data_IF_850098914745
#
_entry.id   IF_850098914745
#
_cell.length_a   1.000
_cell.length_b   1.000
_cell.length_c   1.000
_cell.angle_alpha   90.00
_cell.angle_beta   90.00
_cell.angle_gamma   90.00
#
_symmetry.space_group_name_H-M   'P 1'
#
loop_
_entity.id
_entity.type
_entity.pdbx_description
1 polymer ?
#
# COMPACT_ATOMS: atom_id res chain seq x y z
N UNK A 1 -13.72 12.15 -26.34
CA UNK A 1 -12.43 12.98 -26.56
C UNK A 1 -11.82 12.63 -25.31
N UNK A 2 -10.75 11.87 -24.48
CA UNK A 2 -10.29 11.41 -23.39
C UNK A 2 -9.31 12.40 -22.93
N UNK A 3 -9.39 13.08 -22.18
CA UNK A 3 -7.88 13.77 -21.91
C UNK A 3 -7.62 12.71 -20.83
N UNK A 4 -6.42 12.49 -21.10
CA UNK A 4 -5.47 11.82 -20.38
C UNK A 4 -4.77 12.59 -19.05
N UNK A 5 -5.46 12.22 -18.33
CA UNK A 5 -4.40 12.40 -16.47
C UNK A 5 -3.38 11.82 -15.79
N UNK A 6 -2.25 11.63 -16.57
CA UNK A 6 -0.93 10.91 -16.32
C UNK A 6 -0.17 12.14 -16.17
N UNK A 7 0.07 13.18 -16.56
CA UNK A 7 1.02 14.00 -16.40
C UNK A 7 1.34 15.06 -15.63
N UNK A 8 0.07 15.13 -14.41
CA UNK A 8 0.12 16.71 -13.57
C UNK A 8 0.84 15.86 -12.44
N UNK A 9 0.53 14.74 -12.03
CA UNK A 9 0.65 13.62 -10.61
C UNK A 9 2.86 14.11 -10.34
N UNK A 10 3.32 13.44 -11.68
CA UNK A 10 4.40 13.58 -11.50
C UNK A 10 5.73 15.14 -11.58
N UNK A 11 5.00 16.04 -12.09
CA UNK A 11 5.81 17.09 -12.14
C UNK A 11 5.69 17.75 -10.34
N UNK A 12 4.72 17.59 -9.67
CA UNK A 12 4.16 17.75 -7.97
C UNK A 12 5.85 16.66 -7.20
N UNK A 13 5.44 15.04 -7.67
CA UNK A 13 6.52 14.53 -6.79
C UNK A 13 8.07 14.92 -7.11
N UNK A 14 8.25 15.18 -7.89
CA UNK A 14 9.51 16.11 -8.19
C UNK A 14 9.76 17.25 -7.21
N UNK A 15 9.09 17.92 -7.14
CA UNK A 15 8.93 19.07 -6.23
C UNK A 15 9.08 18.71 -4.76
N UNK A 16 8.60 18.15 -4.33
CA UNK A 16 8.82 17.24 -3.10
C UNK A 16 10.15 17.02 -2.36
N UNK A 17 10.09 15.69 -3.82
CA UNK A 17 11.94 15.22 -3.13
C UNK A 17 12.57 16.59 -3.61
N UNK A 18 12.64 16.99 -4.43
CA UNK A 18 14.05 18.47 -3.96
C UNK A 18 13.43 19.51 -2.82
N UNK A 19 12.11 19.40 -2.49
CA UNK A 19 11.87 20.07 -0.72
C UNK A 19 12.95 19.22 0.01
N UNK A 20 12.37 18.07 0.23
CA UNK A 20 13.40 16.91 1.20
C UNK A 20 14.61 17.22 0.89
N UNK A 21 15.53 17.36 0.00
CA UNK A 21 17.24 17.62 -0.02
C UNK A 21 17.16 18.94 -0.14
N UNK A 22 16.38 20.21 -0.09
CA UNK A 22 16.97 21.40 -0.08
C UNK A 22 16.95 22.18 1.35
N UNK A 23 15.90 21.91 1.99
CA UNK A 23 15.03 22.50 2.79
C UNK A 23 15.31 21.84 4.43
N UNK A 24 15.80 22.29 5.38
CA UNK A 24 15.80 21.66 6.80
C UNK A 24 14.33 21.13 7.40
N UNK A 25 13.55 21.61 6.82
CA UNK A 25 11.75 21.25 7.53
C UNK A 25 10.66 21.40 6.03
N UNK A 26 9.71 20.81 6.75
CA UNK A 26 8.62 20.79 5.73
C UNK A 26 7.80 22.47 5.78
N UNK A 27 7.20 22.55 4.41
CA UNK A 27 6.66 23.80 4.28
C UNK A 27 5.30 23.84 5.12
N UNK A 28 5.29 24.76 5.52
CA UNK A 28 3.15 24.76 6.51
C UNK A 28 2.38 23.85 5.64
N UNK A 29 2.27 24.34 4.90
CA UNK A 29 1.10 24.09 3.88
C UNK A 29 1.40 22.12 3.34
N UNK A 30 2.29 21.21 4.18
CA UNK A 30 2.56 19.77 4.12
C UNK A 30 2.46 19.37 5.76
N UNK A 31 2.35 20.53 7.00
CA UNK A 31 1.97 20.10 8.04
C UNK A 31 1.03 20.18 8.71
N UNK A 32 0.33 19.03 8.62
CA UNK A 32 -1.18 18.49 9.68
C UNK A 32 -1.38 19.66 10.87
N UNK A 33 -1.96 20.68 10.74
CA UNK A 33 -2.80 21.12 12.18
C UNK A 33 -3.27 20.19 13.34
N UNK A 34 -3.04 20.44 14.16
CA UNK A 34 -4.16 19.67 15.31
C UNK A 34 -5.01 20.07 15.38
N UNK A 35 -5.91 18.85 15.03
CA UNK A 35 -7.64 19.27 14.97
C UNK A 35 -7.91 18.52 13.57
N UNK A 36 -7.27 17.67 12.40
CA UNK A 36 -7.60 17.32 11.17
C UNK A 36 -6.90 15.74 11.23
N UNK A 37 -5.92 15.86 11.98
CA UNK A 37 -5.47 14.37 12.10
C UNK A 37 -5.64 13.73 13.30
N UNK A 38 -5.78 12.33 13.18
CA UNK A 38 -5.32 11.30 14.15
C UNK A 38 -4.19 11.40 14.63
N UNK A 39 -3.86 11.64 16.35
CA UNK A 39 -2.41 10.98 16.28
C UNK A 39 -1.42 9.92 16.18
N UNK A 40 -0.58 9.87 15.99
CA UNK A 40 0.10 7.98 15.45
C UNK A 40 -0.40 7.35 16.47
N UNK A 41 -0.40 7.68 17.88
CA UNK A 41 -0.71 6.75 18.73
C UNK A 41 -2.25 6.46 18.86
N UNK A 42 -3.02 7.57 18.36
CA UNK A 42 -4.29 6.74 17.88
C UNK A 42 -5.13 5.92 16.90
N UNK A 43 -3.87 5.97 15.93
CA UNK A 43 -3.85 4.53 14.77
C UNK A 43 -4.26 3.21 15.60
N UNK A 44 -5.28 2.24 15.81
CA UNK A 44 -5.49 1.07 16.27
C UNK A 44 -4.06 0.36 15.43
N UNK A 45 -3.29 -0.70 16.15
CA UNK A 45 -2.54 -1.53 15.93
C UNK A 45 -3.25 -2.07 14.92
N UNK A 46 -3.35 -2.30 13.64
CA UNK A 46 -3.69 -3.02 12.78
C UNK A 46 -3.06 -4.27 12.27
N UNK A 47 -3.47 -5.28 13.19
CA UNK A 47 -2.98 -6.91 12.75
C UNK A 47 -3.59 -6.93 10.64
N UNK A 48 -2.57 -6.59 10.24
CA UNK A 48 -2.90 -7.46 8.85
C UNK A 48 -2.76 -8.35 8.39
N UNK A 49 -3.76 -9.61 8.04
CA UNK A 49 -3.66 -10.76 7.72
C UNK A 49 -2.36 -10.90 6.63
N UNK A 50 -2.26 -11.79 7.15
CA UNK A 50 -1.16 -12.90 5.58
C UNK A 50 -1.80 -13.32 5.50
N UNK A 51 -1.97 -14.04 3.70
CA UNK A 51 -2.66 -14.74 3.22
C UNK A 51 -1.72 -15.14 1.96
N UNK A 52 -1.43 -17.04 1.62
CA UNK A 52 -1.08 -17.55 0.34
C UNK A 52 -2.13 -17.42 -0.68
N UNK A 53 -2.36 -17.07 -1.24
CA UNK A 53 -2.80 -17.29 -2.67
C UNK A 53 -2.57 -18.86 -3.49
N UNK A 54 -1.84 -19.17 -2.65
CA UNK A 54 -1.42 -20.61 -3.59
C UNK A 54 -2.21 -21.71 -3.07
N UNK A 55 -2.69 -21.36 -1.87
CA UNK A 55 -3.87 -22.34 -1.25
C UNK A 55 -5.26 -22.03 -1.52
N UNK A 56 -5.57 -20.56 -2.22
CA UNK A 56 -6.70 -20.69 -3.14
C UNK A 56 -7.45 -20.99 -3.87
N UNK A 57 -6.62 -21.60 -4.63
CA UNK A 57 -6.34 -22.51 -5.88
C UNK A 57 -6.65 -24.22 -5.62
N UNK A 58 -6.63 -24.96 -4.29
CA UNK A 58 -6.49 -25.93 -4.20
C UNK A 58 -7.81 -26.22 -3.49
N UNK A 59 -8.37 -27.75 -3.35
CA UNK A 59 -9.41 -28.06 -2.96
C UNK A 59 -9.04 -29.25 -1.44
N UNK A 60 -8.03 -28.85 -0.69
CA UNK A 60 -7.83 -29.04 0.35
C UNK A 60 -8.32 -28.09 1.74
N UNK A 61 -8.22 -28.91 3.09
CA UNK A 61 -8.51 -28.53 4.13
C UNK A 61 -8.03 -26.94 4.55
N UNK A 62 -6.76 -27.14 3.86
CA UNK A 62 -5.77 -25.18 4.01
C UNK A 62 -6.27 -24.36 3.59
N UNK A 63 -7.14 -24.67 1.67
CA UNK A 63 -8.04 -24.05 1.12
C UNK A 63 -8.88 -23.12 1.66
N UNK A 64 -9.77 -23.96 2.31
CA UNK A 64 -10.89 -23.38 3.30
C UNK A 64 -10.71 -22.48 4.47
N UNK A 65 -9.77 -22.69 5.27
CA UNK A 65 -9.28 -22.43 6.87
C UNK A 65 -8.56 -20.88 5.51
N UNK A 66 -7.83 -20.68 4.21
CA UNK A 66 -7.59 -19.58 4.00
C UNK A 66 -8.66 -18.63 3.15
N UNK A 67 -9.44 -19.72 2.76
CA UNK A 67 -10.35 -18.47 2.19
C UNK A 67 -10.91 -17.88 3.32
N UNK A 68 -11.48 -18.69 4.20
CA UNK A 68 -12.08 -18.17 5.87
C UNK A 68 -11.36 -16.55 6.66
N UNK A 69 -9.57 -17.20 6.25
CA UNK A 69 -9.16 -16.34 6.81
C UNK A 69 -8.92 -14.58 5.74
N UNK A 70 -9.65 -14.80 4.95
CA UNK A 70 -9.70 -13.72 3.52
C UNK A 70 -10.73 -13.05 3.79
N UNK A 71 -11.85 -13.63 4.15
CA UNK A 71 -13.51 -13.76 4.36
C UNK A 71 -13.04 -12.71 5.54
N UNK A 72 -12.65 -13.41 6.54
CA UNK A 72 -12.56 -12.50 8.09
C UNK A 72 -11.44 -11.03 7.95
N UNK A 73 -10.58 -11.50 6.56
CA UNK A 73 -9.71 -9.91 6.52
C UNK A 73 -10.84 -8.94 6.00
N UNK A 74 -11.77 -9.17 5.19
CA UNK A 74 -12.28 -8.20 4.56
C UNK A 74 -13.36 -7.67 5.49
N UNK A 75 -13.83 -8.18 6.61
CA UNK A 75 -14.69 -8.20 7.80
C UNK A 75 -14.35 -7.46 8.82
N UNK A 76 -12.83 -7.62 8.62
CA UNK A 76 -12.25 -7.00 10.09
C UNK A 76 -11.49 -5.31 9.70
N UNK A 77 -10.46 -5.34 9.13
CA UNK A 77 -9.50 -4.57 8.70
C UNK A 77 -9.84 -3.77 7.06
N UNK A 78 -10.24 -4.71 6.30
CA UNK A 78 -9.94 -4.15 4.70
C UNK A 78 -8.86 -4.81 4.06
N UNK A 79 -8.16 -5.47 4.60
CA UNK A 79 -6.49 -5.51 4.12
C UNK A 79 -6.33 -6.67 4.22
N UNK A 80 -5.28 -7.09 3.10
CA UNK A 80 -4.29 -8.14 3.91
C UNK A 80 -2.85 -8.24 3.29
N UNK A 81 -1.98 -8.73 3.34
CA UNK A 81 -0.98 -9.17 2.47
C UNK A 81 -0.91 -10.51 1.84
N UNK A 82 -0.97 -10.53 0.47
CA UNK A 82 -0.48 -11.70 -0.10
C UNK A 82 0.70 -12.15 -0.60
N UNK A 83 0.76 -13.24 -0.52
CA UNK A 83 2.21 -14.41 -0.23
C UNK A 83 2.02 -15.56 -1.38
N UNK A 84 3.12 -16.11 -1.93
CA UNK A 84 3.03 -17.17 -3.10
C UNK A 84 1.72 -16.60 -4.10
N UNK A 85 1.70 -15.27 -4.82
CA UNK A 85 0.92 -14.78 -5.63
C UNK A 85 0.84 -15.04 -7.23
N UNK A 86 2.06 -15.69 -7.04
CA UNK A 86 2.81 -16.12 -8.54
C UNK A 86 3.49 -15.76 -9.30
N UNK A 87 3.65 -14.17 -8.64
CA UNK A 87 4.10 -13.28 -9.32
C UNK A 87 5.35 -13.28 -9.28
N UNK A 88 6.75 -13.09 -10.44
CA UNK A 88 7.95 -13.30 -10.77
C UNK A 88 8.41 -12.16 -9.85
N UNK A 89 9.19 -12.70 -9.07
CA UNK A 89 10.39 -12.02 -8.07
C UNK A 89 11.01 -10.69 -8.97
N UNK A 90 11.18 -11.68 -10.11
CA UNK A 90 12.19 -10.44 -10.89
C UNK A 90 11.52 -9.60 -11.74
N UNK A 91 9.95 -9.84 -11.89
CA UNK A 91 9.40 -8.88 -12.68
C UNK A 91 9.01 -7.52 -11.38
N UNK A 92 8.73 -8.06 -9.90
CA UNK A 92 8.66 -6.89 -9.06
C UNK A 92 9.81 -6.11 -8.68
N UNK A 93 11.25 -6.64 -8.83
CA UNK A 93 12.65 -6.06 -9.09
C UNK A 93 12.50 -5.59 -10.03
N UNK A 94 11.79 -5.58 -11.66
CA UNK A 94 11.97 -4.52 -12.18
C UNK A 94 11.15 -3.29 -12.57
N UNK A 95 9.87 -3.73 -11.60
CA UNK A 95 8.92 -2.48 -11.02
C UNK A 95 9.61 -1.46 -10.24
N UNK A 96 10.47 -2.05 -8.90
CA UNK A 96 10.92 -1.37 -8.12
C UNK A 96 11.89 -0.40 -8.72
N UNK A 97 12.59 -1.00 -9.96
CA UNK A 97 13.99 -0.14 -10.46
C UNK A 97 13.34 0.72 -11.57
N UNK A 98 12.44 0.68 -12.19
CA UNK A 98 11.56 1.71 -12.94
C UNK A 98 11.08 2.87 -11.86
N UNK A 99 10.57 2.68 -10.85
CA UNK A 99 9.86 3.72 -9.86
C UNK A 99 10.58 4.28 -9.29
N UNK A 100 11.99 4.11 -8.79
CA UNK A 100 12.63 5.00 -8.15
C UNK A 100 13.56 6.15 -8.30
#
# INVERSE_FOLDING_TARGET
MVVSSGAATSSLAKAVQELAINISAPPENYIQKEGIGCSPSEFPYLDIPVLDLSLLNSSSPEAEEELKRLRLAFSSCGYFQAINHGIDTSFLDEVHDVTQ
#
